data_IF_560352132132
#
_entry.id   IF_560352132132
#
_cell.length_a   1.000
_cell.length_b   1.000
_cell.length_c   1.000
_cell.angle_alpha   90.00
_cell.angle_beta   90.00
_cell.angle_gamma   90.00
#
_symmetry.space_group_name_H-M   'P 1'
#
loop_
_entity.id
_entity.type
_entity.pdbx_description
1 polymer ?
#
# COMPACT_ATOMS: atom_id res chain seq x y z
N UNK A 1 4.24 -2.69 -8.67
CA UNK A 1 3.62 -1.76 -7.76
C UNK A 1 2.72 -0.83 -8.46
N UNK A 2 3.08 -0.04 -9.15
CA UNK A 2 2.68 0.62 -10.39
C UNK A 2 1.37 1.03 -10.42
N UNK A 3 0.73 -0.54 -11.04
CA UNK A 3 -0.68 -1.29 -11.09
C UNK A 3 -1.34 -0.59 -10.11
N UNK A 4 -1.04 -1.68 -8.78
CA UNK A 4 -1.86 -1.39 -7.73
C UNK A 4 -1.87 0.11 -7.37
N UNK A 5 -1.25 0.68 -7.39
CA UNK A 5 -1.30 2.20 -7.64
C UNK A 5 -2.19 3.16 -8.30
N UNK A 6 -2.48 2.64 -9.44
CA UNK A 6 -3.02 3.35 -10.56
C UNK A 6 -4.68 2.87 -10.15
N UNK A 7 -4.92 1.30 -9.60
CA UNK A 7 -5.73 1.06 -9.10
C UNK A 7 -6.55 1.26 -7.48
N UNK A 8 -5.81 1.51 -6.44
CA UNK A 8 -6.06 1.98 -5.54
C UNK A 8 -6.68 3.84 -6.11
N UNK A 9 -5.82 4.37 -6.50
CA UNK A 9 -6.51 5.94 -7.02
C UNK A 9 -7.55 5.82 -7.54
N UNK A 10 -8.21 4.83 -8.39
CA UNK A 10 -9.11 5.03 -9.02
C UNK A 10 -10.34 4.52 -8.35
N UNK A 11 -10.18 3.52 -7.75
CA UNK A 11 -10.91 2.39 -6.25
C UNK A 11 -11.57 3.97 -5.24
N UNK A 12 -10.40 4.84 -5.19
CA UNK A 12 -10.85 6.22 -4.25
C UNK A 12 -11.89 7.13 -5.29
N UNK A 13 -11.59 7.40 -6.21
CA UNK A 13 -12.01 8.15 -7.43
C UNK A 13 -13.73 7.69 -7.36
N UNK A 14 -13.79 6.40 -7.35
CA UNK A 14 -15.44 5.81 -7.32
C UNK A 14 -16.00 5.37 -5.97
N UNK A 15 -15.32 6.32 -5.29
CA UNK A 15 -15.52 5.97 -3.74
C UNK A 15 -15.61 4.47 -3.14
N UNK A 16 -14.82 3.84 -3.41
CA UNK A 16 -14.17 2.23 -2.56
C UNK A 16 -13.74 2.71 -1.90
N UNK A 17 -13.19 2.01 -0.94
CA UNK A 17 -11.60 2.19 0.27
C UNK A 17 -11.06 0.52 -0.47
N UNK A 18 -9.73 0.59 -0.44
CA UNK A 18 -8.91 -0.32 -1.01
C UNK A 18 -7.63 -0.39 0.42
N UNK A 19 -8.05 -1.71 0.89
CA UNK A 19 -7.01 -2.39 1.93
C UNK A 19 -5.50 -3.13 0.79
N UNK A 20 -4.15 -2.23 1.84
CA UNK A 20 -3.12 -3.56 1.27
C UNK A 20 -2.99 -4.12 2.41
N UNK A 21 -2.93 -6.17 2.20
CA UNK A 21 -2.25 -6.96 3.78
C UNK A 21 -1.27 -7.65 2.78
N UNK A 22 -0.18 -7.66 3.39
CA UNK A 22 1.40 -8.37 2.97
C UNK A 22 1.66 -8.99 4.20
N UNK A 23 1.14 -9.56 5.23
CA UNK A 23 1.37 -10.06 6.46
C UNK A 23 0.25 -11.83 6.06
N UNK A 24 1.55 -12.47 5.21
CA UNK A 24 0.59 -14.00 4.97
C UNK A 24 2.07 -14.68 4.16
N UNK A 25 1.92 -15.98 4.38
CA UNK A 25 3.13 -16.91 3.80
C UNK A 25 2.77 -16.76 2.14
N UNK A 26 3.62 -16.72 0.96
CA UNK A 26 3.24 -16.00 -0.40
C UNK A 26 3.11 -17.55 -0.69
N UNK A 27 3.99 -18.70 -0.29
CA UNK A 27 3.87 -19.81 -0.69
C UNK A 27 2.40 -20.78 -0.77
N UNK A 28 1.72 -20.48 0.90
CA UNK A 28 0.53 -20.97 0.90
C UNK A 28 -0.25 -20.60 0.22
N UNK A 29 -0.53 -19.41 0.04
CA UNK A 29 -1.54 -18.43 -1.16
C UNK A 29 -1.35 -18.34 -2.00
N UNK A 30 0.13 -18.74 -2.74
CA UNK A 30 -0.21 -19.56 -4.44
C UNK A 30 -0.49 -20.71 -4.79
N UNK A 31 -0.33 -21.91 -3.36
CA UNK A 31 -0.99 -23.21 -3.64
C UNK A 31 -2.74 -22.98 -3.58
N UNK A 32 -2.84 -22.28 -2.69
CA UNK A 32 -4.43 -22.26 -2.47
C UNK A 32 -5.08 -21.66 -3.72
N UNK A 33 -4.79 -20.65 -3.99
CA UNK A 33 -4.92 -20.25 -5.26
C UNK A 33 -4.69 -20.82 -6.96
N UNK A 34 -3.96 -21.66 -6.60
CA UNK A 34 -3.60 -22.75 -7.67
C UNK A 34 -2.75 -21.79 -8.75
N UNK A 35 -2.04 -20.66 -8.42
CA UNK A 35 -0.96 -20.16 -9.45
C UNK A 35 -0.47 -20.51 -10.18
N UNK A 36 -0.23 -19.94 -11.43
CA UNK A 36 0.49 -20.65 -12.24
C UNK A 36 2.08 -21.16 -11.72
N UNK A 37 3.03 -21.51 -12.06
CA UNK A 37 4.57 -21.73 -12.11
C UNK A 37 4.92 -20.70 -12.24
N UNK A 38 6.02 -20.12 -11.88
CA UNK A 38 7.17 -18.75 -11.46
C UNK A 38 5.44 -17.48 -11.04
N UNK A 39 4.62 -17.52 -10.84
CA UNK A 39 3.99 -16.89 -9.96
C UNK A 39 4.37 -16.48 -8.97
N UNK A 40 4.26 -15.20 -8.47
CA UNK A 40 4.60 -14.51 -7.04
C UNK A 40 3.70 -13.61 -6.35
N UNK A 41 2.84 -13.87 -5.57
CA UNK A 41 2.29 -13.28 -4.75
C UNK A 41 2.30 -12.46 -4.40
N UNK A 42 1.90 -10.89 -4.66
CA UNK A 42 2.74 -9.66 -3.98
C UNK A 42 1.90 -8.53 -2.81
N UNK A 43 0.40 -9.32 -3.09
CA UNK A 43 -0.37 -8.53 -2.16
C UNK A 43 -1.79 -9.16 -2.22
N UNK A 44 -2.47 -9.48 -1.27
CA UNK A 44 -3.71 -9.21 -1.15
C UNK A 44 -4.67 -7.86 -0.93
N UNK A 45 -5.69 -8.23 -2.20
CA UNK A 45 -5.95 -6.11 -2.03
C UNK A 45 -7.64 -6.76 -1.76
N UNK A 46 -7.79 -5.80 -0.36
CA UNK A 46 -9.42 -6.02 -0.56
C UNK A 46 -10.03 -4.65 -0.83
N UNK A 47 -11.43 -4.61 -1.06
CA UNK A 47 -11.82 -3.53 -2.13
C UNK A 47 -13.03 -3.55 -1.96
N UNK A 48 -14.04 -2.12 -1.55
CA UNK A 48 -15.43 -2.42 -1.23
C UNK A 48 -16.11 -1.21 -0.98
N UNK A 49 -17.34 -0.98 -0.73
CA UNK A 49 -17.87 0.25 -0.26
C UNK A 49 -17.53 0.72 0.91
N UNK A 50 -17.20 1.66 1.54
CA UNK A 50 -16.95 2.18 2.41
C UNK A 50 -18.02 3.00 3.15
N UNK A 51 -18.23 2.97 4.43
CA UNK A 51 -19.23 4.83 5.07
C UNK A 51 -18.26 5.83 4.73
N UNK A 52 -16.90 6.09 5.57
CA UNK A 52 -16.23 7.17 5.57
C UNK A 52 -14.32 7.06 5.20
N UNK A 53 -13.54 7.95 5.11
CA UNK A 53 -12.27 7.75 4.86
C UNK A 53 -11.70 8.72 5.95
N UNK A 54 -10.37 7.86 6.35
CA UNK A 54 -10.00 8.79 7.57
C UNK A 54 -9.52 9.64 7.04
N UNK A 55 -9.04 10.95 8.01
CA UNK A 55 -8.92 12.09 7.66
C UNK A 55 -7.68 12.31 7.41
N UNK A 56 -6.89 10.93 8.29
CA UNK A 56 -4.92 11.18 8.09
C UNK A 56 -4.78 9.33 8.10
N UNK A 57 -3.46 9.13 8.08
CA UNK A 57 -3.36 7.67 7.82
C UNK A 57 -3.51 7.24 9.25
N UNK A 58 -4.11 5.77 9.57
CA UNK A 58 -4.47 5.04 11.00
C UNK A 58 -3.78 5.12 12.06
N UNK A 59 -2.57 4.83 11.21
CA UNK A 59 -1.55 4.43 12.18
C UNK A 59 -0.67 5.92 12.90
N UNK A 60 -1.29 6.61 12.36
CA UNK A 60 -0.88 8.43 12.88
C UNK A 60 -1.40 8.59 13.34
N UNK A 61 -3.29 8.33 13.56
CA UNK A 61 -3.98 8.10 14.43
C UNK A 61 -4.29 7.39 15.66
N UNK A 62 -3.69 6.67 15.65
CA UNK A 62 -3.73 5.58 16.70
C UNK A 62 -1.94 5.70 17.65
N UNK A 63 -1.11 7.01 16.91
CA UNK A 63 0.40 7.15 17.68
C UNK A 63 1.20 6.19 17.34
N UNK A 64 1.28 4.77 16.54
CA UNK A 64 1.72 3.75 15.91
C UNK A 64 3.23 4.30 14.77
N UNK A 65 2.78 5.25 14.16
CA UNK A 65 3.83 5.69 13.49
C UNK A 65 3.84 7.61 13.38
N UNK A 66 4.54 8.21 13.32
CA UNK A 66 4.91 9.60 12.72
C UNK A 66 5.04 9.79 10.84
N UNK A 67 4.37 10.79 10.64
CA UNK A 67 4.60 11.46 9.08
C UNK A 67 6.19 11.46 9.14
N UNK A 68 6.68 11.00 8.12
CA UNK A 68 8.36 11.76 7.59
C UNK A 68 7.95 13.32 7.48
N UNK A 69 8.46 14.43 7.17
CA UNK A 69 8.56 15.33 6.48
C UNK A 69 9.45 14.88 5.55
N UNK A 70 8.62 15.84 4.21
CA UNK A 70 9.32 15.21 2.74
C UNK A 70 10.83 15.15 2.59
N UNK A 71 11.50 16.47 2.99
CA UNK A 71 12.89 17.01 2.96
C UNK A 71 13.75 15.77 3.34
N UNK A 72 13.36 15.38 4.53
CA UNK A 72 14.21 14.36 4.97
C UNK A 72 14.64 12.78 4.31
N UNK A 73 14.01 13.00 3.22
CA UNK A 73 13.68 11.90 1.92
C UNK A 73 14.16 12.07 1.03
N UNK A 74 15.00 13.63 0.45
CA UNK A 74 14.98 14.37 -0.90
C UNK A 74 16.42 14.52 -0.65
N UNK A 75 17.40 14.06 -1.41
CA UNK A 75 18.61 14.36 -1.86
C UNK A 75 19.10 15.02 -2.76
N UNK A 76 20.26 16.24 -3.11
CA UNK A 76 20.09 16.47 -4.19
C UNK A 76 21.30 15.89 -4.90
N UNK A 77 22.13 15.67 -5.88
CA UNK A 77 22.88 15.14 -6.67
C UNK A 77 23.11 13.63 -6.09
N UNK A 78 23.87 13.60 -4.78
CA UNK A 78 24.20 12.62 -3.99
C UNK A 78 23.76 12.32 -2.61
N UNK A 79 23.86 10.78 -2.50
CA UNK A 79 23.28 10.32 -0.66
C UNK A 79 23.84 11.36 0.10
N UNK A 80 22.89 11.75 1.00
CA UNK A 80 23.15 12.39 2.46
C UNK A 80 23.06 14.07 2.04
N UNK A 81 22.89 14.51 0.91
CA UNK A 81 23.37 15.71 0.86
C UNK A 81 21.75 16.56 0.27
N UNK A 82 21.38 16.93 1.30
CA UNK A 82 19.79 17.76 0.95
C UNK A 82 20.19 19.38 0.89
N UNK A 83 19.30 20.05 0.62
CA UNK A 83 19.64 21.46 -0.05
C UNK A 83 19.44 21.90 1.22
#
# INVERSE_FOLDING_TARGET
SCAIQNLWLASRAEGLGMGWVSLFEPQALADLLRLPAGAKPLAVLCLGPVKEFYPAPMLVLEGWAQARPLHELLYENYWGVSQ
#
